data_IF_499163422324
#
_entry.id   IF_499163422324
#
_cell.length_a   1.000
_cell.length_b   1.000
_cell.length_c   1.000
_cell.angle_alpha   90.00
_cell.angle_beta   90.00
_cell.angle_gamma   90.00
#
_symmetry.space_group_name_H-M   'P 1'
#
loop_
_entity.id
_entity.type
_entity.pdbx_description
1 polymer ?
#
# COMPACT_ATOMS: atom_id res chain seq x y z
N UNK A 1 41.25 -23.56 29.05
CA UNK A 1 40.54 -21.59 28.54
C UNK A 1 39.31 -21.38 29.96
N UNK A 2 39.05 -20.38 30.70
CA UNK A 2 38.58 -19.87 31.54
C UNK A 2 37.15 -19.70 30.33
N UNK A 3 35.75 -19.69 31.29
CA UNK A 3 34.58 -19.78 31.19
C UNK A 3 34.36 -18.47 30.79
N UNK A 4 34.97 -17.40 31.26
CA UNK A 4 35.04 -16.21 30.73
C UNK A 4 35.43 -16.03 29.48
N UNK A 5 36.49 -16.64 29.06
CA UNK A 5 37.19 -16.46 27.89
C UNK A 5 36.23 -17.32 26.76
N UNK A 6 35.88 -17.78 27.07
CA UNK A 6 34.68 -18.96 26.15
C UNK A 6 33.36 -18.24 25.86
N UNK A 7 32.66 -17.28 26.81
CA UNK A 7 31.87 -16.68 27.11
C UNK A 7 31.57 -15.95 26.00
N UNK A 8 33.13 -14.83 26.24
CA UNK A 8 33.82 -13.56 25.43
C UNK A 8 33.74 -13.79 23.87
N UNK A 9 33.97 -14.86 23.78
CA UNK A 9 34.21 -14.99 22.40
C UNK A 9 32.72 -15.79 21.35
N UNK A 10 31.51 -16.40 22.46
CA UNK A 10 30.32 -16.72 22.40
C UNK A 10 29.89 -15.45 21.88
N UNK A 11 30.06 -14.56 22.71
CA UNK A 11 29.28 -13.15 22.64
C UNK A 11 29.84 -12.23 21.44
N UNK A 12 31.22 -12.26 21.13
CA UNK A 12 31.91 -11.94 19.73
C UNK A 12 31.12 -12.21 18.93
N UNK A 13 31.39 -13.57 18.70
CA UNK A 13 30.81 -14.54 17.27
C UNK A 13 29.10 -13.87 16.60
N UNK A 14 27.95 -13.92 18.44
CA UNK A 14 26.72 -13.70 17.62
C UNK A 14 26.65 -12.20 17.75
N UNK A 15 27.90 -11.53 17.96
CA UNK A 15 27.11 -10.12 17.47
C UNK A 15 27.92 -9.78 16.22
N UNK A 16 28.97 -10.38 15.88
CA UNK A 16 28.76 -10.78 14.58
C UNK A 16 28.07 -10.90 13.58
N UNK A 17 27.28 -12.29 13.65
CA UNK A 17 26.28 -12.78 13.04
C UNK A 17 25.35 -11.79 13.06
N UNK A 18 24.69 -10.84 13.95
CA UNK A 18 23.70 -10.28 14.00
C UNK A 18 24.03 -8.76 13.29
N UNK A 19 25.20 -8.69 13.28
CA UNK A 19 25.90 -7.42 12.55
C UNK A 19 25.73 -8.01 10.93
N UNK A 20 26.29 -8.85 10.45
CA UNK A 20 26.28 -9.27 9.22
C UNK A 20 24.44 -9.59 8.76
N UNK A 21 23.95 -9.84 9.45
CA UNK A 21 22.53 -10.16 8.88
C UNK A 21 21.81 -9.07 8.55
N UNK A 22 22.02 -7.67 9.53
CA UNK A 22 21.48 -6.58 9.85
C UNK A 22 21.86 -5.45 8.77
N UNK A 23 23.47 -6.17 7.82
CA UNK A 23 24.10 -5.32 6.65
C UNK A 23 23.65 -4.97 5.65
N UNK A 24 22.17 -5.82 5.35
CA UNK A 24 21.25 -4.63 3.94
C UNK A 24 20.67 -3.37 4.50
N UNK A 25 20.31 -3.60 5.54
CA UNK A 25 19.38 -2.26 6.20
C UNK A 25 20.64 -0.83 5.95
N UNK A 26 21.12 -1.24 6.42
CA UNK A 26 23.02 -0.09 6.57
C UNK A 26 23.44 -0.18 4.98
N UNK A 27 22.88 -1.16 4.26
CA UNK A 27 23.50 -0.97 2.72
C UNK A 27 22.35 0.33 2.14
N UNK A 28 21.07 -0.38 2.57
CA UNK A 28 20.20 0.21 1.81
C UNK A 28 20.04 2.01 2.45
N UNK A 29 20.31 1.94 3.58
CA UNK A 29 20.62 3.30 3.98
C UNK A 29 21.36 4.28 3.33
N UNK A 30 22.95 3.77 2.86
CA UNK A 30 23.88 4.14 2.11
C UNK A 30 23.61 4.51 1.28
N UNK A 31 22.38 3.61 0.31
CA UNK A 31 22.03 3.82 -0.94
C UNK A 31 21.27 5.25 -1.19
N UNK A 32 20.19 5.43 -0.17
CA UNK A 32 19.49 6.01 -0.18
C UNK A 32 20.34 8.06 0.01
N UNK A 33 21.45 7.77 0.76
CA UNK A 33 22.29 8.66 1.09
C UNK A 33 23.68 9.24 -0.24
N UNK A 34 23.49 8.45 -0.81
CA UNK A 34 23.72 8.65 -2.62
C UNK A 34 22.98 8.94 -3.47
N UNK A 35 21.71 8.53 -2.88
CA UNK A 35 20.80 9.01 -4.38
C UNK A 35 20.29 7.99 -5.06
N UNK A 36 20.86 6.73 -4.96
CA UNK A 36 20.87 5.43 -5.42
C UNK A 36 19.35 4.49 -5.09
N UNK A 37 18.27 5.31 -5.27
CA UNK A 37 17.17 4.22 -4.82
C UNK A 37 16.80 2.90 -5.66
N UNK A 38 17.34 2.51 -6.60
CA UNK A 38 17.11 1.41 -6.96
C UNK A 38 17.93 0.65 -6.01
N UNK A 39 19.20 0.38 -5.92
CA UNK A 39 19.76 0.13 -5.06
C UNK A 39 19.14 -0.31 -3.02
N UNK A 40 18.99 0.84 -3.04
CA UNK A 40 17.77 0.75 -2.02
C UNK A 40 17.01 -0.01 -1.75
N UNK A 41 16.20 -0.04 -2.79
CA UNK A 41 14.97 -0.91 -2.67
C UNK A 41 15.50 -2.23 -2.86
N UNK A 42 16.51 -2.75 -3.66
CA UNK A 42 16.64 -4.02 -3.54
C UNK A 42 17.54 -3.98 -2.30
N UNK A 43 18.24 -3.55 -1.77
CA UNK A 43 19.19 -3.72 -0.06
C UNK A 43 17.83 -4.33 1.15
N UNK A 44 16.90 -3.67 1.17
CA UNK A 44 15.86 -3.68 1.56
C UNK A 44 15.08 -4.71 1.31
N UNK A 45 14.74 -5.07 -0.12
CA UNK A 45 13.95 -6.88 -0.21
C UNK A 45 14.81 -7.47 0.14
N UNK A 46 16.18 -7.35 0.20
CA UNK A 46 16.92 -8.53 0.84
C UNK A 46 16.89 -8.68 2.52
N UNK A 47 16.72 -7.42 2.89
CA UNK A 47 16.51 -7.47 4.31
C UNK A 47 15.38 -7.61 4.86
N UNK A 48 14.13 -7.71 4.11
CA UNK A 48 12.71 -8.32 4.15
C UNK A 48 12.67 -9.83 3.87
N UNK A 49 13.08 -9.81 2.80
CA UNK A 49 13.46 -11.70 2.93
C UNK A 49 14.29 -12.32 3.70
N UNK A 50 15.52 -11.48 4.63
CA UNK A 50 15.97 -12.27 5.65
C UNK A 50 15.08 -12.66 6.76
N UNK A 51 14.37 -11.37 7.03
CA UNK A 51 13.64 -10.87 8.60
C UNK A 51 12.83 -12.71 8.49
N UNK A 52 12.01 -12.44 7.33
CA UNK A 52 11.13 -13.36 6.67
C UNK A 52 11.71 -15.42 7.03
N UNK A 53 12.36 -15.20 7.35
CA UNK A 53 13.21 -16.61 7.64
C UNK A 53 13.86 -16.86 8.59
N UNK A 54 13.23 -16.09 9.93
CA UNK A 54 13.50 -16.19 11.15
C UNK A 54 12.36 -16.58 11.69
N UNK A 55 11.94 -17.55 12.21
CA UNK A 55 10.76 -18.05 12.60
C UNK A 55 10.78 -16.83 13.99
N UNK A 56 9.59 -16.61 14.63
CA UNK A 56 9.48 -15.22 15.58
C UNK A 56 9.78 -14.43 15.25
N UNK A 57 10.71 -13.98 14.28
CA UNK A 57 11.56 -12.59 14.25
C UNK A 57 10.55 -11.60 14.94
N UNK A 58 9.73 -11.40 14.25
CA UNK A 58 9.08 -10.32 15.14
C UNK A 58 9.26 -10.12 16.48
N UNK A 59 9.55 -11.15 17.50
CA UNK A 59 9.27 -11.52 19.16
C UNK A 59 10.47 -10.60 19.33
N UNK A 60 11.80 -11.10 18.45
CA UNK A 60 13.03 -10.38 18.88
C UNK A 60 13.36 -8.63 18.17
N UNK A 61 12.74 -8.62 17.40
CA UNK A 61 12.91 -7.23 16.63
C UNK A 61 12.03 -6.72 16.56
N UNK A 62 10.70 -6.09 17.38
CA UNK A 62 9.42 -5.75 17.55
C UNK A 62 9.29 -4.23 16.63
N UNK A 63 9.00 -4.34 15.68
CA UNK A 63 8.23 -3.34 14.68
C UNK A 63 9.79 -3.20 13.51
N UNK A 64 10.96 -3.83 13.77
CA UNK A 64 11.66 -4.12 12.32
C UNK A 64 11.25 -4.02 11.40
N UNK A 65 10.32 -5.21 11.06
CA UNK A 65 9.89 -6.47 9.96
C UNK A 65 8.95 -4.97 9.14
N UNK A 66 8.33 -4.12 9.77
CA UNK A 66 7.47 -2.99 9.53
C UNK A 66 8.19 -1.77 9.14
N UNK A 67 8.90 -1.20 9.47
CA UNK A 67 9.90 -0.06 9.42
C UNK A 67 10.68 -0.64 8.07
N UNK A 68 11.19 -1.77 7.55
CA UNK A 68 12.09 -2.48 6.39
C UNK A 68 10.99 -2.15 5.95
N UNK A 69 9.80 -2.84 5.94
CA UNK A 69 8.50 -2.84 4.85
C UNK A 69 8.57 -1.34 4.39
N UNK A 70 8.00 -0.45 5.08
CA UNK A 70 7.64 0.51 4.91
C UNK A 70 8.69 1.41 4.34
N UNK A 71 10.11 1.17 4.48
CA UNK A 71 10.87 2.05 3.69
C UNK A 71 10.99 1.48 2.51
N UNK A 72 10.84 0.07 2.08
CA UNK A 72 11.01 -0.41 1.02
C UNK A 72 9.60 0.02 0.01
N UNK A 73 8.48 -0.23 0.49
CA UNK A 73 7.18 0.49 -0.07
C UNK A 73 7.32 1.89 -0.17
N UNK A 74 8.16 2.90 0.45
CA UNK A 74 8.02 4.13 0.18
C UNK A 74 8.98 4.55 -0.84
N UNK A 75 10.04 3.75 -1.11
CA UNK A 75 10.30 3.93 -2.50
C UNK A 75 10.41 3.57 -3.79
N UNK A 76 9.84 2.33 -3.74
CA UNK A 76 8.61 1.97 -4.81
C UNK A 76 7.29 3.04 -5.09
N UNK A 77 7.14 3.57 -3.92
CA UNK A 77 5.71 4.69 -4.37
C UNK A 77 7.38 5.77 -5.20
N UNK A 78 8.07 6.25 -4.48
CA UNK A 78 8.87 7.48 -4.44
C UNK A 78 8.90 7.13 -6.49
N UNK A 79 9.22 5.52 -6.82
CA UNK A 79 9.34 5.40 -8.06
C UNK A 79 8.31 4.91 -9.21
N UNK A 80 7.37 5.49 -8.65
CA UNK A 80 5.74 5.09 -9.47
C UNK A 80 5.89 3.72 -9.41
N UNK A 81 6.41 2.48 -8.47
CA UNK A 81 6.50 1.08 -8.95
C UNK A 81 4.76 0.73 -8.11
N UNK A 82 3.83 1.36 -8.64
CA UNK A 82 2.57 0.87 -8.21
C UNK A 82 2.01 -0.64 -8.36
N UNK A 83 2.61 -0.88 -9.38
CA UNK A 83 2.05 -2.44 -9.31
C UNK A 83 2.82 -3.21 -8.13
N UNK A 84 4.20 -2.97 -7.77
CA UNK A 84 4.63 -4.05 -6.97
C UNK A 84 3.95 -3.59 -5.64
N UNK A 85 4.02 -2.46 -5.20
CA UNK A 85 2.85 -2.32 -4.13
C UNK A 85 1.95 -2.32 -3.97
N UNK A 86 1.06 -3.51 -5.18
CA UNK A 86 -0.45 -3.83 -4.92
C UNK A 86 0.06 -5.23 -5.05
N UNK A 87 1.12 -5.61 -5.40
CA UNK A 87 1.29 -7.18 -5.40
C UNK A 87 1.43 -7.64 -3.36
N UNK A 88 2.09 -6.28 -3.02
CA UNK A 88 2.85 -6.68 -1.84
C UNK A 88 1.28 -6.69 -0.95
N UNK A 89 0.48 -5.82 -1.36
CA UNK A 89 -1.03 -5.86 -0.13
C UNK A 89 -2.21 -6.84 -0.91
N UNK A 90 -1.77 -7.88 -1.65
CA UNK A 90 -2.93 -8.73 -2.12
C UNK A 90 -2.01 -9.77 -1.23
N UNK A 91 -0.79 -10.16 -0.81
CA UNK A 91 -0.28 -11.07 0.11
C UNK A 91 -1.30 -11.77 1.31
N UNK A 92 -1.10 -12.94 1.27
CA UNK A 92 -2.65 -13.34 2.45
C UNK A 92 -2.77 -13.07 3.15
N UNK A 93 -1.23 -12.57 4.16
CA UNK A 93 -0.97 -11.34 5.49
C UNK A 93 -0.76 -10.20 5.19
N UNK A 94 -1.66 -9.60 5.04
CA UNK A 94 -1.51 -7.98 4.66
C UNK A 94 -1.36 -7.18 5.75
N UNK A 95 0.14 -6.94 5.80
CA UNK A 95 0.35 -5.59 7.10
C UNK A 95 0.20 -4.20 6.82
N UNK A 96 0.30 -3.32 8.02
CA UNK A 96 -0.19 -2.50 7.95
C UNK A 96 0.61 -1.41 6.85
N UNK A 97 1.76 -1.45 6.65
CA UNK A 97 2.73 -0.30 5.73
C UNK A 97 2.02 -1.22 4.41
N UNK A 98 1.86 -1.70 4.20
CA UNK A 98 0.96 -2.25 2.82
C UNK A 98 0.49 -2.26 2.24
N UNK A 99 -1.10 -1.97 3.36
CA UNK A 99 -2.18 -1.78 3.03
C UNK A 99 -2.39 -0.02 3.21
N UNK A 100 -1.25 0.71 3.73
CA UNK A 100 -1.01 2.08 3.71
C UNK A 100 -0.39 2.70 2.30
N UNK A 101 0.29 1.79 1.97
CA UNK A 101 1.65 2.02 0.44
C UNK A 101 0.40 1.74 -0.95
N UNK A 102 -0.32 0.90 -0.70
CA UNK A 102 -1.57 0.65 -1.64
C UNK A 102 -2.25 1.71 -1.77
N UNK A 103 -3.00 1.64 -0.67
CA UNK A 103 -4.37 3.11 -0.38
C UNK A 103 -3.53 4.39 -1.29
N UNK A 104 -2.58 5.00 -1.20
CA UNK A 104 -1.46 5.87 -1.54
C UNK A 104 -1.44 5.72 -3.29
N UNK A 105 -0.66 4.03 -3.58
CA UNK A 105 -0.56 4.24 -5.39
C UNK A 105 -1.94 4.19 -5.64
N UNK A 106 -3.50 3.73 -5.07
CA UNK A 106 -4.73 3.26 -5.48
C UNK A 106 -4.95 4.80 -5.95
N UNK A 107 -4.63 6.04 -4.88
CA UNK A 107 -4.80 7.26 -5.11
C UNK A 107 -4.72 7.80 -5.89
N UNK A 108 -3.30 7.45 -6.07
CA UNK A 108 -2.49 8.28 -7.22
C UNK A 108 -2.66 8.20 -8.31
N UNK A 109 -3.58 6.77 -8.33
CA UNK A 109 -3.78 6.35 -10.15
C UNK A 109 -5.43 6.96 -10.49
N UNK A 110 -5.75 7.51 -8.88
CA UNK A 110 -7.11 7.86 -9.21
C UNK A 110 -7.02 9.17 -9.83
N UNK A 111 -6.05 9.92 -9.51
CA UNK A 111 -6.26 11.37 -9.40
C UNK A 111 -5.90 11.61 -10.92
N UNK A 112 -5.24 11.14 -11.77
CA UNK A 112 -4.72 11.07 -13.33
C UNK A 112 -5.32 9.80 -13.98
N UNK A 113 -6.45 9.49 -13.47
CA UNK A 113 -7.45 8.46 -14.03
C UNK A 113 -8.43 9.43 -15.14
N UNK A 114 -9.04 9.03 -16.58
CA UNK A 114 -10.11 9.49 -17.17
C UNK A 114 -10.95 9.58 -16.98
N UNK A 115 -11.36 7.71 -16.76
CA UNK A 115 -12.85 7.45 -16.95
C UNK A 115 -13.05 7.54 -15.47
N UNK A 116 -14.32 8.34 -15.20
CA UNK A 116 -15.22 8.66 -14.12
C UNK A 116 -15.29 7.30 -13.12
N UNK A 117 -15.92 6.65 -14.13
CA UNK A 117 -16.37 5.42 -13.06
C UNK A 117 -15.16 4.24 -12.84
N UNK A 118 -14.06 4.52 -13.96
CA UNK A 118 -12.67 3.73 -13.23
C UNK A 118 -12.04 5.02 -12.14
N UNK A 119 -12.12 5.70 -11.93
CA UNK A 119 -11.38 6.84 -11.15
C UNK A 119 -12.45 6.60 -9.67
N UNK A 120 -13.63 6.67 -9.69
CA UNK A 120 -14.05 6.39 -8.52
C UNK A 120 -14.06 4.93 -7.82
N UNK A 121 -13.99 3.65 -8.49
CA UNK A 121 -13.65 2.33 -7.99
C UNK A 121 -12.26 2.63 -7.71
N UNK A 122 -10.89 3.51 -8.34
CA UNK A 122 -9.62 3.48 -7.61
C UNK A 122 -9.69 3.96 -6.25
N UNK A 123 -10.32 5.25 -6.43
CA UNK A 123 -10.81 6.02 -4.88
C UNK A 123 -11.54 5.29 -4.18
N UNK A 124 -12.62 4.21 -4.05
CA UNK A 124 -13.04 3.43 -3.18
C UNK A 124 -11.90 2.12 -2.90
N UNK A 125 -11.44 1.77 -3.51
CA UNK A 125 -10.04 0.66 -2.98
C UNK A 125 -9.12 1.31 -2.39
N UNK A 126 -8.83 2.49 -2.70
CA UNK A 126 -7.89 3.63 -1.92
C UNK A 126 -8.22 3.93 -0.22
N UNK A 127 -9.50 4.21 -0.32
CA UNK A 127 -9.96 4.17 0.65
C UNK A 127 -10.29 2.74 2.09
N UNK A 128 -11.08 1.88 1.18
CA UNK A 128 -10.79 0.68 2.12
C UNK A 128 -9.07 0.22 2.03
N UNK A 129 -8.47 0.40 1.18
CA UNK A 129 -6.59 0.12 1.64
C UNK A 129 -5.92 0.69 2.94
N UNK A 130 -6.82 2.30 2.95
CA UNK A 130 -6.34 2.99 4.10
C UNK A 130 -6.96 2.59 5.46
N UNK A 131 -8.79 2.07 5.56
CA UNK A 131 -9.33 1.71 6.58
C UNK A 131 -8.45 0.47 6.90
N UNK A 132 -8.25 -0.32 6.22
CA UNK A 132 -7.61 -1.73 6.56
C UNK A 132 -6.31 -1.49 7.28
N UNK A 133 -5.26 -0.37 7.22
CA UNK A 133 -3.65 0.39 7.34
C UNK A 133 -4.60 0.82 9.13
N UNK A 134 -5.34 1.54 8.98
CA UNK A 134 -6.35 1.73 10.45
C UNK A 134 -6.52 0.50 11.27
N UNK A 135 -7.35 -0.49 11.12
CA UNK A 135 -7.52 -1.76 11.56
C UNK A 135 -6.15 -2.46 12.12
N UNK A 136 -4.93 -2.59 11.38
CA UNK A 136 -3.70 -3.20 11.44
C UNK A 136 -2.92 -1.79 12.72
N UNK A 137 -3.33 -0.63 12.41
CA UNK A 137 -2.26 0.20 12.98
C UNK A 137 -3.14 1.21 13.70
N UNK A 138 -3.61 1.31 14.57
CA UNK A 138 -5.37 2.30 15.11
C UNK A 138 -4.23 3.46 15.30
N UNK A 139 -3.09 3.38 15.66
CA UNK A 139 -2.44 4.93 16.21
C UNK A 139 -2.05 5.45 15.34
N UNK A 140 -2.20 4.99 13.96
CA UNK A 140 -1.26 5.48 12.79
C UNK A 140 -2.22 6.90 11.87
N UNK A 141 -1.54 8.00 12.44
CA UNK A 141 -2.23 9.07 12.00
C UNK A 141 -1.99 9.77 10.28
N UNK A 142 -1.22 8.94 10.15
CA UNK A 142 -0.86 9.07 8.57
C UNK A 142 -2.22 8.20 7.40
N UNK A 143 -2.70 7.21 8.26
CA UNK A 143 -3.82 6.44 7.65
C UNK A 143 -4.85 6.95 7.96
N UNK A 144 -5.14 7.41 9.26
CA UNK A 144 -6.15 7.93 9.34
C UNK A 144 -6.71 9.40 8.83
N UNK A 145 -5.33 10.57 8.47
CA UNK A 145 -6.08 11.26 7.49
C UNK A 145 -6.23 10.73 6.30
N UNK A 146 -5.30 9.86 5.80
CA UNK A 146 -5.54 9.76 4.01
C UNK A 146 -6.84 9.18 3.93
N UNK A 147 -7.57 8.05 5.21
CA UNK A 147 -8.75 7.76 5.08
C UNK A 147 -10.14 8.73 5.11
N UNK A 148 -9.59 9.83 5.74
CA UNK A 148 -10.94 10.63 5.70
C UNK A 148 -10.73 11.72 4.99
N UNK A 149 -9.59 11.88 4.13
CA UNK A 149 -9.15 12.34 2.95
C UNK A 149 -9.76 11.78 1.53
N UNK A 150 -9.61 10.76 1.35
CA UNK A 150 -10.05 9.99 0.62
C UNK A 150 -11.94 9.44 0.61
N UNK A 151 -12.72 9.59 1.76
CA UNK A 151 -14.11 9.79 1.79
C UNK A 151 -14.59 10.68 1.15
N UNK A 152 -13.93 11.59 1.88
CA UNK A 152 -14.44 13.20 1.58
C UNK A 152 -14.23 13.19 -0.31
N UNK A 153 -13.07 13.05 -0.62
CA UNK A 153 -12.96 12.59 -2.28
C UNK A 153 -14.17 11.68 -2.97
N UNK A 154 -14.09 11.04 -2.02
CA UNK A 154 -15.44 9.64 -2.61
C UNK A 154 -16.73 10.46 -3.12
N UNK A 155 -16.96 10.83 -1.20
CA UNK A 155 -18.80 11.70 -1.29
C UNK A 155 -18.30 12.46 -2.52
N UNK A 156 -17.56 13.63 -2.57
CA UNK A 156 -17.32 14.44 -4.05
C UNK A 156 -17.75 14.18 -5.33
N UNK A 157 -17.23 12.78 -5.42
CA UNK A 157 -16.69 11.92 -6.63
C UNK A 157 -18.24 11.90 -7.29
N UNK A 158 -19.40 11.15 -6.22
CA UNK A 158 -20.74 10.41 -5.99
C UNK A 158 -21.54 11.66 -6.36
N UNK A 159 -21.31 12.85 -5.75
CA UNK A 159 -22.23 14.04 -5.70
C UNK A 159 -22.08 15.02 -7.29
N UNK A 160 -20.76 14.68 -7.59
CA UNK A 160 -20.99 15.36 -9.14
C UNK A 160 -22.13 14.81 -9.86
N UNK A 161 -23.01 16.00 -10.49
CA UNK A 161 -23.91 15.14 -11.46
C UNK A 161 -23.10 14.97 -12.76
N UNK A 162 -23.65 13.59 -12.81
CA UNK A 162 -23.43 12.15 -14.13
C UNK A 162 -23.76 13.37 -15.34
N UNK A 163 -22.35 13.56 -15.95
CA UNK A 163 -22.07 14.00 -17.63
C UNK A 163 -23.48 14.06 -18.37
N UNK A 164 -23.58 15.60 -18.99
CA UNK A 164 -24.80 15.88 -19.71
C UNK A 164 -25.22 13.94 -20.29
N UNK A 165 -24.13 13.36 -20.97
CA UNK A 165 -24.52 12.10 -22.01
C UNK A 165 -25.33 11.27 -20.58
N UNK A 166 -24.76 10.80 -19.65
CA UNK A 166 -25.06 9.94 -18.47
C UNK A 166 -26.51 10.25 -18.31
N UNK A 167 -26.73 11.61 -18.34
CA UNK A 167 -27.95 11.82 -17.78
C UNK A 167 -29.03 11.74 -18.78
N UNK A 168 -28.85 11.57 -20.09
CA UNK A 168 -29.63 11.64 -21.01
C UNK A 168 -29.62 10.33 -20.98
N UNK A 169 -28.82 9.59 -20.97
CA UNK A 169 -28.82 7.82 -21.23
C UNK A 169 -29.52 7.62 -20.14
N UNK A 170 -29.72 8.21 -18.79
CA UNK A 170 -30.78 7.73 -17.66
C UNK A 170 -31.94 8.42 -18.21
N UNK A 171 -32.30 9.36 -18.97
CA UNK A 171 -33.64 9.97 -19.07
C UNK A 171 -34.14 8.91 -20.08
N UNK A 172 -33.35 8.39 -20.86
CA UNK A 172 -33.64 7.73 -22.31
C UNK A 172 -34.10 6.14 -22.00
N UNK A 173 -33.41 6.11 -21.01
CA UNK A 173 -33.81 3.81 -19.69
C UNK A 173 -34.47 4.61 -19.25
N UNK A 174 -35.69 5.48 -18.61
CA UNK A 174 -36.34 5.71 -17.80
C UNK A 174 -37.84 5.98 -18.50
N UNK A 175 -37.49 6.96 -19.58
CA UNK A 175 -38.79 6.97 -20.61
C UNK A 175 -39.01 5.73 -21.76
N UNK A 176 -38.57 4.34 -21.17
CA UNK A 176 -38.46 3.20 -22.06
C UNK A 176 -39.74 3.46 -23.08
N UNK A 177 -39.18 2.26 -24.56
CA UNK A 177 -40.53 2.43 -25.13
C UNK A 177 -42.17 2.67 -24.93
N UNK A 178 -42.37 3.63 -25.08
CA UNK A 178 -43.88 3.68 -24.10
C UNK A 178 -44.48 2.98 -25.83
N UNK A 179 -44.48 1.83 -25.37
CA UNK A 179 -45.36 0.72 -26.60
C UNK A 179 -46.76 1.85 -27.21
N UNK A 180 -46.71 2.51 -28.15
CA UNK A 180 -47.92 3.07 -29.17
C UNK A 180 -49.02 1.81 -28.73
N UNK A 181 -49.44 1.27 -27.91
CA UNK A 181 -50.83 0.94 -28.20
C UNK A 181 -52.00 1.23 -29.64
N UNK A 182 -51.77 0.78 -30.73
CA UNK A 182 -52.46 1.09 -31.92
C UNK A 182 -54.32 0.62 -31.62
N UNK A 183 -54.95 1.66 -31.13
CA UNK A 183 -56.25 1.56 -31.27
C UNK A 183 -56.67 1.40 -32.97
N UNK A 184 -56.38 0.31 -32.87
CA UNK A 184 -57.35 -0.33 -34.54
C UNK A 184 -58.92 0.14 -33.91
N UNK A 185 -59.68 0.82 -34.42
CA UNK A 185 -61.17 0.76 -34.10
C UNK A 185 -61.13 0.28 -35.90
N UNK A 186 -61.90 -0.87 -36.12
CA UNK A 186 -62.83 -1.27 -37.40
C UNK A 186 -64.14 -1.27 -37.18
#
# INVERSE_FOLDING_TARGET
MSVVATATIVIGLFLLCVAWWLRPIAAAERALVSGDLDRAVQQYTVARHRLDWIPYGQHFFPGLDNLVMGNQLSLQYALRRYDRILEDADAKTVRGPAAFWAGCALFDKALVEVDPEVRVRLMAEAHQSFRRALELAPGDWDSKFNYEVTGRFLSTLQEQPQTPTQEIIRILRERGPQSRGGRRTG
#
